data_IF_150204799374
#
_entry.id   IF_150204799374
#
_cell.length_a   1.000
_cell.length_b   1.000
_cell.length_c   1.000
_cell.angle_alpha   90.00
_cell.angle_beta   90.00
_cell.angle_gamma   90.00
#
_symmetry.space_group_name_H-M   'P 1'
#
loop_
_entity.id
_entity.type
_entity.pdbx_description
1 polymer ?
#
# COMPACT_ATOMS: atom_id res chain seq x y z
N UNK A 1 11.58 -43.27 -0.50
CA UNK A 1 12.13 -42.22 -0.23
C UNK A 1 11.81 -41.60 -2.04
N UNK A 2 11.34 -40.64 -2.16
CA UNK A 2 11.08 -40.27 -3.52
C UNK A 2 11.71 -38.67 -3.25
N UNK A 3 12.22 -38.26 -4.52
CA UNK A 3 12.31 -36.38 -4.61
C UNK A 3 11.13 -36.21 -5.14
N UNK A 4 10.91 -35.50 -4.81
CA UNK A 4 9.37 -34.14 -4.97
C UNK A 4 9.13 -33.26 -4.27
N UNK A 5 9.72 -33.16 -2.69
CA UNK A 5 9.42 -32.50 -1.78
C UNK A 5 9.99 -30.93 -1.43
N UNK A 6 10.58 -30.39 -2.27
CA UNK A 6 11.56 -29.25 -2.40
C UNK A 6 9.74 -28.18 -2.45
N UNK A 7 9.18 -27.62 -1.55
CA UNK A 7 8.10 -27.01 -1.11
C UNK A 7 8.32 -25.46 -1.41
N UNK A 8 9.90 -24.90 -0.41
CA UNK A 8 10.38 -23.52 -0.53
C UNK A 8 11.80 -23.24 -1.01
N UNK A 9 11.91 -22.57 -1.65
CA UNK A 9 13.46 -22.36 -1.34
C UNK A 9 14.18 -21.66 -0.47
N UNK A 10 14.76 -21.83 0.15
CA UNK A 10 15.36 -21.41 1.04
C UNK A 10 17.19 -20.70 0.73
N UNK A 11 17.38 -19.60 0.37
CA UNK A 11 18.51 -19.19 0.30
C UNK A 11 19.33 -18.98 1.75
N UNK A 12 19.93 -19.94 2.01
CA UNK A 12 20.82 -20.12 3.21
C UNK A 12 22.39 -19.24 2.52
N UNK A 13 22.75 -19.10 3.65
CA UNK A 13 24.41 -18.27 3.40
C UNK A 13 25.15 -18.94 2.59
N UNK A 14 26.08 -18.16 1.05
CA UNK A 14 26.97 -18.90 0.74
C UNK A 14 28.37 -18.74 1.98
N UNK A 15 29.03 -19.98 1.93
CA UNK A 15 30.47 -19.57 2.34
C UNK A 15 31.42 -18.59 1.71
N UNK A 16 31.08 -18.01 0.73
CA UNK A 16 31.81 -17.54 -0.50
C UNK A 16 32.69 -16.36 -0.45
N UNK A 17 31.39 -14.90 0.60
CA UNK A 17 31.74 -13.72 0.23
C UNK A 17 32.24 -13.22 1.86
N UNK A 18 33.30 -14.23 1.77
CA UNK A 18 33.90 -13.54 3.61
C UNK A 18 35.37 -12.40 3.14
N UNK A 19 35.23 -11.55 1.88
CA UNK A 19 35.71 -10.47 1.73
C UNK A 19 35.55 -9.31 1.00
N UNK A 20 34.16 -9.00 1.62
CA UNK A 20 33.53 -7.55 1.26
C UNK A 20 34.06 -6.58 2.94
N UNK A 21 34.97 -6.08 2.68
CA UNK A 21 35.11 -4.89 4.04
C UNK A 21 33.92 -4.17 3.82
N UNK A 22 33.16 -3.68 4.85
CA UNK A 22 31.70 -2.63 4.97
C UNK A 22 32.68 -1.19 5.26
N UNK A 23 32.35 -0.59 3.75
CA UNK A 23 33.22 0.69 3.61
C UNK A 23 32.77 1.57 4.53
N UNK A 24 34.00 1.86 4.87
CA UNK A 24 34.36 2.71 5.60
C UNK A 24 33.51 3.74 5.62
N UNK A 25 32.56 4.31 6.42
CA UNK A 25 31.92 5.53 6.22
C UNK A 25 32.90 6.80 6.34
N UNK A 26 33.51 7.38 5.56
CA UNK A 26 33.89 8.60 5.14
C UNK A 26 32.56 9.83 5.01
N UNK A 27 32.41 10.01 5.98
CA UNK A 27 31.40 11.21 6.59
C UNK A 27 31.71 12.51 5.56
N UNK A 28 31.42 12.64 4.17
CA UNK A 28 31.89 14.11 3.75
C UNK A 28 31.29 15.36 4.50
N UNK A 29 32.03 15.66 5.50
CA UNK A 29 31.80 17.07 6.01
C UNK A 29 31.56 18.35 5.06
N UNK A 30 29.74 18.51 4.88
CA UNK A 30 30.08 19.86 3.83
C UNK A 30 28.99 20.32 4.04
N UNK A 31 29.42 21.58 4.11
CA UNK A 31 28.11 22.87 4.71
C UNK A 31 27.29 22.99 5.64
N UNK A 32 28.11 23.46 7.03
CA UNK A 32 26.73 24.27 7.70
C UNK A 32 25.91 25.98 6.87
N UNK A 33 25.37 25.94 6.89
CA UNK A 33 24.20 27.48 6.35
C UNK A 33 23.83 27.92 7.44
N UNK A 34 24.24 29.20 7.68
CA UNK A 34 23.49 30.10 9.10
C UNK A 34 22.55 30.80 7.91
N UNK A 35 21.50 30.65 8.80
CA UNK A 35 20.37 31.83 8.45
C UNK A 35 20.24 32.33 10.04
N UNK A 36 20.02 33.20 9.93
CA UNK A 36 20.06 34.76 11.05
C UNK A 36 19.44 33.67 12.50
N UNK A 37 19.90 34.17 14.23
CA UNK A 37 19.35 34.27 14.94
C UNK A 37 18.31 35.45 15.37
N UNK A 38 16.93 35.01 15.43
CA UNK A 38 16.19 35.57 16.63
C UNK A 38 16.04 34.68 17.11
N UNK A 39 15.99 34.73 18.80
CA UNK A 39 15.84 33.85 19.86
C UNK A 39 14.35 34.41 20.27
N UNK A 40 13.42 33.37 20.36
CA UNK A 40 12.62 33.07 21.64
C UNK A 40 12.18 31.87 21.79
N UNK A 41 12.54 30.97 22.88
CA UNK A 41 12.18 29.94 22.95
C UNK A 41 10.85 29.48 23.42
N UNK A 42 10.59 27.83 23.18
CA UNK A 42 9.88 27.05 23.72
C UNK A 42 9.46 26.08 23.07
N UNK A 43 9.25 24.44 23.76
CA UNK A 43 8.84 23.17 23.71
C UNK A 43 9.20 22.19 22.49
N UNK A 44 10.21 21.69 22.59
CA UNK A 44 10.51 20.32 22.03
C UNK A 44 9.52 19.42 21.79
N UNK A 45 8.66 19.76 20.67
CA UNK A 45 8.08 18.41 19.49
C UNK A 45 8.97 18.10 18.57
N UNK A 46 8.94 16.19 18.44
CA UNK A 46 9.32 16.36 16.88
C UNK A 46 9.04 16.88 16.26
N UNK A 47 9.90 17.35 15.28
CA UNK A 47 9.75 17.98 13.85
C UNK A 47 8.91 17.31 12.86
N UNK A 48 7.59 17.65 13.05
CA UNK A 48 7.02 16.53 11.99
C UNK A 48 7.44 16.77 10.38
N UNK A 49 7.15 16.45 9.34
CA UNK A 49 6.95 16.37 8.26
C UNK A 49 6.19 17.55 7.63
N UNK A 50 6.77 18.84 7.45
CA UNK A 50 6.14 19.98 7.59
C UNK A 50 5.35 20.48 6.11
N UNK A 51 4.31 20.78 5.52
CA UNK A 51 4.70 21.52 3.91
C UNK A 51 5.26 22.23 3.83
N UNK A 52 6.21 22.18 2.85
CA UNK A 52 7.41 23.44 2.37
C UNK A 52 6.85 24.61 1.24
N UNK A 53 6.34 25.78 1.14
CA UNK A 53 6.42 26.59 -0.16
C UNK A 53 7.89 26.29 -0.72
N UNK A 54 7.46 25.70 -1.97
CA UNK A 54 8.84 26.01 -3.22
C UNK A 54 8.33 26.94 -4.03
N UNK A 55 8.11 27.85 -4.42
CA UNK A 55 7.90 28.65 -6.22
C UNK A 55 6.61 29.07 -5.54
N UNK A 56 6.06 29.25 -4.33
CA UNK A 56 4.40 29.20 -4.73
C UNK A 56 4.21 27.96 -4.57
N UNK A 57 4.06 26.84 -4.88
CA UNK A 57 3.39 25.31 -4.69
C UNK A 57 3.83 24.97 -3.60
N UNK A 58 2.79 23.96 -2.77
CA UNK A 58 2.54 23.68 -1.35
C UNK A 58 3.61 21.86 -1.74
N UNK A 59 4.89 21.93 -1.38
CA UNK A 59 5.28 20.42 -1.21
C UNK A 59 5.42 19.66 -0.12
N UNK A 60 5.31 18.54 -0.07
CA UNK A 60 5.62 17.54 1.41
C UNK A 60 6.59 17.63 0.92
N UNK A 61 7.56 17.33 1.72
CA UNK A 61 8.83 16.25 1.81
C UNK A 61 8.72 14.95 2.87
N UNK A 62 9.20 14.50 2.75
CA UNK A 62 9.68 12.72 3.52
C UNK A 62 10.93 13.23 4.65
N UNK A 63 10.79 13.36 5.62
CA UNK A 63 11.56 13.70 6.47
C UNK A 63 11.45 12.57 8.02
N UNK A 64 12.43 12.05 8.50
CA UNK A 64 12.56 10.88 9.41
C UNK A 64 13.63 11.50 9.95
N UNK A 65 12.85 12.51 11.52
CA UNK A 65 14.22 12.21 12.64
C UNK A 65 13.69 11.78 13.29
N UNK A 66 14.62 10.38 13.89
CA UNK A 66 14.03 9.60 15.31
C UNK A 66 14.47 10.97 16.52
N UNK A 67 12.90 11.19 17.36
CA UNK A 67 12.91 11.76 18.43
C UNK A 67 14.07 11.89 19.63
N UNK A 68 14.70 12.26 18.92
CA UNK A 68 15.53 11.95 20.25
C UNK A 68 15.39 13.51 21.45
N UNK A 69 14.70 12.74 22.68
CA UNK A 69 14.61 13.44 23.84
C UNK A 69 16.02 13.65 24.51
N UNK A 70 15.91 15.30 25.16
CA UNK A 70 17.23 15.13 25.81
C UNK A 70 16.37 15.27 27.50
N UNK A 71 17.20 14.44 28.05
CA UNK A 71 17.24 13.78 29.45
C UNK A 71 18.33 14.00 29.60
N UNK A 72 18.69 14.76 30.17
CA UNK A 72 20.22 15.19 31.26
C UNK A 72 20.05 14.73 32.69
N UNK A 73 20.71 13.79 33.29
CA UNK A 73 20.61 13.10 34.64
C UNK A 73 19.51 11.88 34.77
N UNK A 74 19.90 11.18 33.76
CA UNK A 74 19.74 9.46 34.63
C UNK A 74 20.81 8.89 33.99
N UNK A 75 20.73 7.59 34.75
CA UNK A 75 22.22 6.86 33.94
C UNK A 75 21.60 5.91 32.67
N UNK A 76 22.71 6.39 31.59
CA UNK A 76 22.54 5.63 30.47
C UNK A 76 21.90 4.74 30.08
N UNK A 77 20.80 5.04 29.24
CA UNK A 77 20.08 3.79 28.89
C UNK A 77 20.80 3.39 28.09
N UNK A 78 21.38 1.92 27.53
CA UNK A 78 21.44 1.36 26.67
C UNK A 78 20.78 1.66 25.60
N UNK A 79 21.08 2.50 24.44
CA UNK A 79 20.59 2.56 22.97
C UNK A 79 20.69 1.83 22.33
N UNK A 80 19.87 0.78 22.83
CA UNK A 80 19.47 -0.32 21.59
C UNK A 80 18.80 -0.42 20.75
N UNK A 81 18.71 0.45 19.72
CA UNK A 81 18.82 0.32 18.23
C UNK A 81 19.43 -0.91 17.41
N UNK A 82 18.27 -1.89 17.30
CA UNK A 82 19.18 -3.31 16.70
C UNK A 82 20.36 -3.58 17.76
N UNK A 83 19.65 -5.00 18.48
CA UNK A 83 20.55 -5.44 19.56
C UNK A 83 21.10 -6.38 18.27
N UNK A 84 22.12 -6.29 18.11
CA UNK A 84 23.30 -7.84 16.95
C UNK A 84 23.59 -8.72 17.81
N UNK A 85 22.06 -10.23 17.47
CA UNK A 85 22.82 -11.01 19.15
C UNK A 85 23.79 -11.44 18.73
N UNK A 86 24.95 -11.55 19.45
CA UNK A 86 26.05 -12.63 18.93
C UNK A 86 25.68 -13.28 19.67
N UNK A 87 25.26 -15.11 18.95
CA UNK A 87 25.39 -15.64 19.21
C UNK A 87 26.73 -16.34 20.44
N UNK A 88 26.74 -16.61 21.51
CA UNK A 88 28.00 -17.07 22.91
C UNK A 88 29.32 -18.00 21.99
N UNK A 89 28.88 -18.49 20.87
CA UNK A 89 29.06 -19.57 19.54
C UNK A 89 30.18 -18.95 18.56
N UNK A 90 29.41 -17.93 18.36
CA UNK A 90 30.32 -17.02 17.31
C UNK A 90 29.61 -17.50 15.60
N UNK A 91 28.34 -18.16 15.56
CA UNK A 91 27.45 -17.66 14.84
C UNK A 91 26.45 -16.34 14.37
N UNK A 92 27.07 -15.70 12.99
CA UNK A 92 26.01 -14.88 12.81
C UNK A 92 24.40 -15.19 12.61
N UNK A 93 24.04 -14.54 13.17
CA UNK A 93 22.48 -14.48 13.21
C UNK A 93 21.94 -13.48 12.27
N UNK A 94 21.21 -14.19 10.97
CA UNK A 94 20.31 -13.58 10.51
C UNK A 94 19.25 -12.68 10.88
N UNK A 95 19.14 -11.10 10.77
CA UNK A 95 18.20 -9.84 11.36
C UNK A 95 17.29 -10.26 11.47
N UNK A 96 16.65 -11.44 10.29
CA UNK A 96 15.14 -11.24 10.24
C UNK A 96 14.73 -12.56 9.27
N UNK A 97 14.45 -13.17 9.54
CA UNK A 97 13.70 -13.97 8.29
C UNK A 97 12.40 -13.78 7.90
N UNK A 98 12.26 -13.30 6.44
CA UNK A 98 11.18 -12.70 5.51
C UNK A 98 10.53 -13.53 4.55
N UNK A 99 9.24 -13.73 4.75
CA UNK A 99 8.53 -14.45 3.37
C UNK A 99 7.62 -14.00 2.43
N UNK A 100 8.04 -14.48 1.07
CA UNK A 100 7.75 -13.41 0.08
C UNK A 100 6.76 -14.71 -1.15
N UNK A 101 5.59 -14.39 -0.89
CA UNK A 101 4.83 -15.18 -2.01
C UNK A 101 5.15 -14.74 -3.43
N UNK A 102 4.25 -15.98 -3.88
CA UNK A 102 4.14 -15.80 -5.26
C UNK A 102 4.03 -14.85 -6.12
N UNK A 103 3.49 -13.40 -5.59
CA UNK A 103 3.16 -12.32 -5.50
C UNK A 103 3.96 -11.31 -6.18
N UNK A 104 4.37 -10.98 -7.30
CA UNK A 104 5.36 -9.84 -7.69
C UNK A 104 7.04 -10.21 -8.16
N UNK A 105 7.01 -10.64 -9.53
CA UNK A 105 8.46 -10.05 -9.97
C UNK A 105 9.39 -9.29 -9.42
N UNK A 106 8.38 -7.93 -9.24
CA UNK A 106 9.14 -6.47 -8.90
C UNK A 106 9.37 -6.69 -7.30
N UNK A 107 8.09 -6.64 -6.88
CA UNK A 107 8.26 -6.40 -5.44
C UNK A 107 8.96 -7.19 -4.66
N UNK A 108 8.98 -8.55 -5.03
CA UNK A 108 9.95 -9.63 -4.84
C UNK A 108 11.35 -9.19 -5.00
N UNK A 109 11.71 -8.36 -6.46
CA UNK A 109 13.26 -6.81 -6.35
C UNK A 109 13.25 -6.48 -5.05
N UNK A 110 12.78 -5.85 -4.83
CA UNK A 110 13.18 -4.51 -4.13
C UNK A 110 13.21 -5.44 -2.81
N UNK A 111 12.11 -5.91 -2.23
CA UNK A 111 12.39 -6.82 -0.81
C UNK A 111 13.36 -7.77 -0.82
N UNK A 112 13.95 -8.51 -2.03
CA UNK A 112 15.01 -9.51 -1.91
C UNK A 112 16.40 -8.17 -2.10
N UNK A 113 16.36 -7.40 -2.48
CA UNK A 113 17.25 -6.41 -2.42
C UNK A 113 17.68 -6.01 -1.23
N UNK A 114 16.56 -5.58 -0.23
CA UNK A 114 16.06 -5.19 1.58
C UNK A 114 17.38 -6.61 2.23
N UNK A 115 16.38 -7.44 1.52
CA UNK A 115 17.16 -9.22 2.69
C UNK A 115 18.60 -9.12 2.39
N UNK A 116 19.09 -9.11 1.15
CA UNK A 116 19.97 -9.33 0.91
C UNK A 116 21.34 -7.88 1.64
N UNK A 117 20.69 -6.84 2.07
CA UNK A 117 21.09 -5.34 2.62
C UNK A 117 21.36 -5.84 3.86
N UNK A 118 20.28 -6.08 4.25
CA UNK A 118 20.19 -6.71 5.83
C UNK A 118 20.27 -7.75 6.20
N UNK A 119 21.13 -8.94 5.59
CA UNK A 119 21.48 -9.89 5.68
C UNK A 119 20.25 -10.52 6.28
N UNK A 120 18.83 -10.99 5.77
CA UNK A 120 18.09 -11.99 6.26
C UNK A 120 18.01 -13.16 5.80
N UNK A 121 17.51 -13.93 6.47
CA UNK A 121 16.79 -15.51 5.22
C UNK A 121 15.56 -15.13 4.97
N UNK A 122 15.48 -15.66 4.01
CA UNK A 122 14.50 -15.44 2.45
C UNK A 122 14.46 -16.65 2.27
N UNK A 123 12.84 -16.76 2.50
CA UNK A 123 11.78 -17.76 2.20
C UNK A 123 11.01 -17.55 0.68
N UNK A 124 10.86 -18.73 -0.06
CA UNK A 124 9.97 -18.03 -1.21
C UNK A 124 8.96 -19.40 -1.63
N UNK A 125 7.82 -18.86 -1.49
CA UNK A 125 6.91 -19.17 -2.38
C UNK A 125 6.42 -19.29 -3.76
N UNK A 126 6.68 -20.48 -4.47
CA UNK A 126 6.71 -20.50 -5.92
C UNK A 126 4.93 -20.08 -5.75
N UNK A 127 4.28 -20.52 -5.34
CA UNK A 127 2.69 -20.56 -5.90
C UNK A 127 2.02 -20.28 -4.65
N UNK A 128 1.17 -19.31 -4.56
CA UNK A 128 0.54 -19.04 -3.24
C UNK A 128 -0.22 -20.41 -2.87
N UNK A 129 -0.72 -20.42 -1.41
CA UNK A 129 -1.28 -21.21 -0.90
C UNK A 129 -1.03 -21.25 0.63
N UNK A 130 -2.44 -21.07 0.83
CA UNK A 130 -2.49 -20.45 2.77
C UNK A 130 -2.09 -21.11 4.09
N UNK A 131 -2.20 -22.63 3.70
CA UNK A 131 -1.75 -23.20 4.62
C UNK A 131 -0.18 -23.67 4.69
N UNK A 132 0.04 -23.47 3.16
CA UNK A 132 1.62 -23.73 3.53
C UNK A 132 2.76 -22.55 3.68
N UNK A 133 1.76 -21.43 3.49
CA UNK A 133 2.50 -20.27 4.31
C UNK A 133 2.69 -20.14 5.44
N UNK A 134 1.46 -20.89 6.38
CA UNK A 134 1.03 -20.72 7.80
C UNK A 134 2.00 -21.93 8.15
N UNK A 135 2.83 -22.82 7.75
CA UNK A 135 3.66 -23.80 8.23
C UNK A 135 4.80 -23.07 7.78
N UNK A 136 5.15 -22.27 6.58
CA UNK A 136 6.89 -22.05 6.64
C UNK A 136 6.89 -21.01 7.25
N UNK A 137 5.91 -20.52 7.95
CA UNK A 137 5.94 -19.08 9.13
C UNK A 137 6.46 -19.63 10.51
N UNK A 138 5.73 -21.42 10.41
CA UNK A 138 6.23 -21.97 11.94
C UNK A 138 7.80 -22.82 11.37
N UNK A 139 7.80 -23.37 10.46
CA UNK A 139 9.06 -24.32 10.36
C UNK A 139 10.69 -23.16 10.12
N UNK A 140 9.96 -22.42 9.34
CA UNK A 140 11.10 -21.01 9.41
C UNK A 140 11.03 -19.90 10.58
N UNK A 141 10.41 -19.91 11.61
CA UNK A 141 10.26 -18.99 12.41
C UNK A 141 10.50 -17.33 11.40
N UNK A 142 9.68 -17.30 10.44
CA UNK A 142 9.40 -16.06 9.72
C UNK A 142 8.87 -15.09 10.78
N UNK A 143 9.77 -14.11 10.93
CA UNK A 143 9.69 -12.74 11.37
C UNK A 143 8.75 -11.30 10.55
N UNK A 144 9.05 -11.76 9.09
CA UNK A 144 8.39 -10.73 8.02
C UNK A 144 7.74 -11.24 6.76
N UNK A 145 6.31 -10.49 6.46
CA UNK A 145 5.87 -11.12 5.44
C UNK A 145 5.21 -10.21 4.74
N UNK A 146 5.50 -9.85 3.12
CA UNK A 146 4.26 -9.32 2.84
C UNK A 146 3.58 -9.75 1.85
N UNK A 147 2.32 -9.18 1.76
CA UNK A 147 1.16 -10.04 1.60
C UNK A 147 0.33 -8.55 0.57
N UNK A 148 -0.67 -9.54 -0.15
CA UNK A 148 -1.58 -8.96 -1.15
C UNK A 148 -2.72 -8.57 -0.01
N UNK A 149 -3.76 -7.85 -0.34
CA UNK A 149 -4.83 -7.57 0.23
C UNK A 149 -5.92 -8.96 0.63
N UNK A 150 -5.71 -9.56 -1.05
CA UNK A 150 -6.77 -10.85 -0.57
C UNK A 150 -6.12 -12.13 0.70
N UNK A 151 -4.91 -12.25 0.70
CA UNK A 151 -4.41 -13.16 1.50
C UNK A 151 -4.72 -12.38 2.82
N UNK A 152 -4.71 -11.39 3.50
CA UNK A 152 -5.22 -10.81 4.53
C UNK A 152 -6.44 -11.00 4.68
N UNK A 153 -7.41 -11.00 3.65
CA UNK A 153 -8.98 -10.95 4.00
C UNK A 153 -9.47 -12.47 4.01
N UNK A 154 -8.48 -13.40 3.92
CA UNK A 154 -8.47 -14.80 4.23
C UNK A 154 -7.81 -15.43 5.34
N UNK A 155 -6.77 -14.35 6.02
CA UNK A 155 -6.50 -14.90 7.36
C UNK A 155 -6.98 -14.32 8.01
N UNK A 156 -7.90 -13.16 7.96
CA UNK A 156 -9.10 -12.13 8.68
C UNK A 156 -10.21 -13.07 9.08
N UNK A 157 -10.81 -13.83 8.02
CA UNK A 157 -12.35 -14.50 7.91
C UNK A 157 -11.63 -15.74 8.24
N UNK A 158 -10.73 -16.63 8.27
CA UNK A 158 -10.50 -17.95 8.54
C UNK A 158 -9.81 -18.85 10.14
N UNK A 159 -10.16 -19.59 10.13
CA UNK A 159 -9.14 -20.07 11.51
C UNK A 159 -8.26 -20.60 10.64
N UNK A 160 -7.78 -20.58 9.99
CA UNK A 160 -6.47 -21.55 9.41
C UNK A 160 -5.35 -21.24 10.39
N UNK A 161 -5.18 -19.74 11.11
CA UNK A 161 -3.75 -19.50 11.70
C UNK A 161 -3.96 -20.43 12.96
N UNK A 162 -4.93 -21.07 13.01
CA UNK A 162 -4.93 -21.61 15.09
C UNK A 162 -4.58 -23.10 14.91
N UNK A 163 -4.58 -23.62 13.96
CA UNK A 163 -3.18 -24.60 13.63
C UNK A 163 -2.00 -24.41 14.01
N UNK A 164 -1.46 -23.47 14.03
CA UNK A 164 -0.23 -23.22 13.66
C UNK A 164 0.42 -22.31 14.60
N UNK A 165 2.34 -22.45 15.17
CA UNK A 165 2.70 -21.34 15.98
C UNK A 165 3.12 -20.23 15.28
N UNK A 166 2.34 -19.20 14.85
CA UNK A 166 2.77 -18.34 14.57
C UNK A 166 3.43 -17.01 15.72
N UNK A 167 4.07 -17.49 16.44
CA UNK A 167 4.71 -16.96 17.45
C UNK A 167 5.91 -15.56 16.86
N UNK A 168 6.49 -16.04 16.10
CA UNK A 168 7.95 -15.28 15.11
C UNK A 168 7.34 -14.18 14.92
N UNK A 169 6.16 -14.05 14.06
CA UNK A 169 6.05 -12.77 12.99
C UNK A 169 5.78 -11.40 14.09
N UNK A 170 6.39 -10.26 13.56
CA UNK A 170 6.70 -9.23 13.63
C UNK A 170 6.10 -8.35 13.15
N UNK A 171 6.30 -8.52 11.78
CA UNK A 171 6.12 -7.49 11.00
C UNK A 171 5.17 -7.88 9.32
N UNK A 172 3.69 -7.46 9.35
CA UNK A 172 2.92 -7.54 7.71
C UNK A 172 3.19 -6.53 7.15
N UNK A 173 3.49 -6.50 6.04
CA UNK A 173 2.90 -5.29 4.43
C UNK A 173 2.26 -5.91 3.77
N UNK A 174 1.38 -4.70 3.65
CA UNK A 174 -0.23 -5.31 2.84
C UNK A 174 -0.08 -4.23 2.01
N UNK A 175 -0.04 -3.99 0.72
CA UNK A 175 0.14 -3.05 -0.51
C UNK A 175 -0.86 -3.51 -1.48
N UNK A 176 -0.72 -2.93 -2.94
CA UNK A 176 -0.99 -2.91 -4.30
C UNK A 176 -2.66 -2.66 -4.06
N UNK A 177 -3.64 -2.52 -3.21
CA UNK A 177 -4.96 -2.18 -3.25
C UNK A 177 -5.02 -1.85 -2.36
N UNK A 178 -6.70 -1.29 -2.64
CA UNK A 178 -6.74 -0.79 -1.03
C UNK A 178 -7.50 -2.15 -0.50
N UNK A 179 -7.49 -2.04 1.25
CA UNK A 179 -7.84 -2.72 2.33
C UNK A 179 -8.63 -2.13 3.15
N UNK A 180 -10.06 -3.24 3.69
CA UNK A 180 -11.03 -2.55 3.91
C UNK A 180 -10.64 -2.16 5.56
N UNK A 181 -11.41 -1.11 6.30
CA UNK A 181 -10.99 -1.34 7.47
C UNK A 181 -11.06 -2.52 8.70
N UNK A 182 -12.26 -2.71 8.67
CA UNK A 182 -13.05 -4.28 9.43
C UNK A 182 -11.63 -5.13 9.65
N UNK A 183 -11.41 -5.54 7.87
CA UNK A 183 -10.61 -6.85 7.69
C UNK A 183 -8.79 -6.31 8.89
N UNK A 184 -8.46 -5.17 8.06
CA UNK A 184 -7.36 -4.88 9.04
C UNK A 184 -7.64 -5.29 10.41
N UNK A 185 -8.33 -4.77 10.68
CA UNK A 185 -9.14 -4.17 12.48
C UNK A 185 -9.41 -5.81 12.84
N UNK A 186 -9.76 -6.59 11.98
CA UNK A 186 -9.92 -8.13 12.44
C UNK A 186 -8.83 -9.12 12.71
N UNK A 187 -7.97 -8.86 11.54
CA UNK A 187 -6.57 -9.29 11.29
C UNK A 187 -5.26 -8.52 12.46
N UNK A 188 -5.59 -7.21 12.74
CA UNK A 188 -4.86 -6.84 14.04
C UNK A 188 -5.62 -7.54 15.27
N UNK A 189 -6.61 -7.84 15.64
CA UNK A 189 -7.21 -8.49 16.94
C UNK A 189 -6.70 -9.94 16.95
N UNK A 190 -6.46 -10.63 15.93
CA UNK A 190 -5.71 -11.92 15.74
C UNK A 190 -4.06 -11.91 16.47
N UNK A 191 -3.83 -10.49 15.10
CA UNK A 191 -2.25 -10.65 15.59
C UNK A 191 -1.91 -9.55 16.45
N UNK A 192 -2.15 -9.26 17.76
CA UNK A 192 -1.74 -7.92 18.69
C UNK A 192 -0.61 -7.51 18.58
N UNK A 193 0.51 -8.23 18.51
CA UNK A 193 1.71 -7.71 18.53
C UNK A 193 2.83 -7.47 17.20
N UNK A 194 1.81 -7.99 16.09
CA UNK A 194 2.62 -7.86 14.91
C UNK A 194 2.46 -6.30 14.24
N UNK A 195 3.23 -6.03 13.65
CA UNK A 195 3.00 -4.03 12.93
C UNK A 195 2.35 -4.42 11.59
N UNK A 196 1.26 -3.88 11.54
CA UNK A 196 0.61 -4.26 10.37
C UNK A 196 0.98 -2.71 9.02
N UNK A 197 1.99 -2.78 8.67
CA UNK A 197 2.38 -1.82 7.61
C UNK A 197 1.34 -1.85 6.38
N UNK A 198 0.69 -0.84 6.27
CA UNK A 198 -0.06 -0.58 4.81
C UNK A 198 1.20 0.21 4.11
N UNK A 199 1.18 0.05 2.82
CA UNK A 199 2.04 0.67 1.59
C UNK A 199 1.62 1.15 0.09
N UNK A 200 2.13 2.73 -0.31
CA UNK A 200 1.61 2.93 -1.32
C UNK A 200 2.69 2.95 -2.19
N UNK A 201 2.93 3.18 -3.56
CA UNK A 201 3.88 2.99 -4.74
C UNK A 201 3.17 2.16 -5.86
N UNK A 202 4.31 2.96 -6.82
CA UNK A 202 3.21 1.89 -8.48
C UNK A 202 4.76 1.21 -8.70
N UNK A 203 5.35 1.04 -9.92
CA UNK A 203 6.01 0.19 -10.63
C UNK A 203 7.17 1.29 -10.74
N UNK A 204 6.62 2.39 -11.11
CA UNK A 204 7.47 3.67 -11.80
C UNK A 204 8.19 4.20 -10.48
N UNK A 205 7.92 3.92 -9.44
CA UNK A 205 8.65 4.23 -8.22
C UNK A 205 9.03 3.52 -7.44
N UNK A 206 9.65 2.11 -8.02
CA UNK A 206 10.21 0.87 -7.66
C UNK A 206 9.87 0.33 -6.24
N UNK A 207 9.01 0.96 -6.04
CA UNK A 207 8.42 0.30 -4.77
C UNK A 207 7.65 1.58 -3.91
N UNK A 208 7.26 1.28 -2.65
CA UNK A 208 6.41 1.77 -1.80
C UNK A 208 7.10 3.37 -1.61
N UNK A 209 6.50 4.70 -2.09
CA UNK A 209 6.80 6.34 -1.80
C UNK A 209 6.25 6.41 -0.41
N UNK A 210 4.77 5.62 0.41
CA UNK A 210 4.07 5.67 1.42
C UNK A 210 4.26 4.80 1.69
N UNK A 211 4.12 4.62 3.48
CA UNK A 211 4.26 3.33 4.74
C UNK A 211 4.12 4.11 5.65
N UNK A 212 2.72 3.21 6.30
CA UNK A 212 2.60 3.40 7.69
C UNK A 212 3.94 3.13 8.36
N UNK A 213 4.40 3.98 9.73
CA UNK A 213 5.46 3.81 10.24
C UNK A 213 5.13 3.27 11.72
N UNK A 214 4.92 1.99 12.24
CA UNK A 214 4.90 1.59 13.74
C UNK A 214 3.67 1.08 13.66
N UNK A 215 2.97 0.95 14.90
CA UNK A 215 1.60 0.80 14.78
C UNK A 215 0.79 1.34 15.16
N UNK A 216 1.32 3.24 15.92
CA UNK A 216 -0.04 4.40 15.93
C UNK A 216 -0.31 4.20 14.76
N UNK A 217 0.45 4.75 13.50
CA UNK A 217 -0.16 5.13 12.16
C UNK A 217 -0.67 4.01 11.12
N UNK A 218 -0.02 3.00 12.00
CA UNK A 218 -1.46 1.51 11.19
C UNK A 218 -3.04 1.37 12.10
N UNK A 219 -3.71 2.17 12.85
CA UNK A 219 -4.97 2.49 13.18
C UNK A 219 -5.42 3.65 12.65
N UNK A 220 -4.82 4.69 11.72
CA UNK A 220 -5.13 5.64 10.73
C UNK A 220 -5.75 5.46 10.05
N UNK A 221 -6.80 4.87 9.59
CA UNK A 221 -7.95 4.11 8.62
C UNK A 221 -8.18 5.03 7.65
N UNK A 222 -7.75 3.92 6.62
CA UNK A 222 -8.05 4.58 5.12
C UNK A 222 -6.57 4.88 4.62
N UNK A 223 -5.66 5.69 5.48
CA UNK A 223 -4.36 5.86 5.16
C UNK A 223 -3.61 5.11 4.68
N UNK A 224 -2.68 5.18 3.81
CA UNK A 224 -1.21 4.19 3.17
C UNK A 224 -0.30 5.24 4.12
N UNK A 225 -0.84 5.44 5.17
CA UNK A 225 0.48 6.14 5.91
C UNK A 225 1.25 7.64 5.92
N UNK A 226 2.58 7.80 5.80
CA UNK A 226 3.37 9.26 5.29
C UNK A 226 4.68 8.90 4.46
N UNK A 227 4.59 10.22 3.73
CA UNK A 227 6.01 9.91 2.74
C UNK A 227 7.17 9.31 3.12
N UNK A 228 7.57 8.30 2.27
CA UNK A 228 8.85 8.33 2.83
C UNK A 228 10.19 9.02 2.54
N UNK A 229 11.16 9.06 3.74
CA UNK A 229 12.17 9.84 3.64
C UNK A 229 12.97 10.19 2.19
N UNK A 230 13.47 11.43 1.31
CA UNK A 230 14.03 11.78 0.42
C UNK A 230 12.98 11.50 -0.68
N UNK A 231 11.44 11.39 -0.41
CA UNK A 231 10.56 11.79 -1.06
C UNK A 231 10.24 13.04 -0.87
N UNK A 232 9.59 13.74 -2.36
CA UNK A 232 8.67 15.16 -2.25
C UNK A 232 7.04 14.82 -3.03
N UNK A 233 6.22 15.42 -2.63
CA UNK A 233 5.07 15.12 -2.99
C UNK A 233 4.06 16.61 -3.00
N UNK A 234 2.91 16.35 -4.02
CA UNK A 234 2.13 17.71 -4.10
C UNK A 234 0.73 16.56 -4.69
N UNK A 235 0.07 17.38 -4.42
CA UNK A 235 -1.76 17.11 -4.69
C UNK A 235 -1.71 18.05 -6.10
N UNK A 236 -1.93 17.84 -6.96
CA UNK A 236 -1.82 18.71 -8.65
C UNK A 236 -3.25 18.52 -8.44
N UNK A 237 -4.07 19.70 -9.17
CA UNK A 237 -5.28 19.82 -9.50
C UNK A 237 -5.81 19.11 -11.01
N UNK A 238 -5.90 18.14 -11.46
CA UNK A 238 -6.13 17.59 -12.85
C UNK A 238 -6.59 18.37 -14.10
N UNK A 239 -7.35 19.46 -13.85
CA UNK A 239 -7.80 20.54 -14.95
C UNK A 239 -6.83 21.86 -14.82
N UNK A 240 -6.40 22.27 -13.78
CA UNK A 240 -5.32 23.68 -14.06
C UNK A 240 -3.90 23.54 -13.27
N UNK A 241 -3.52 22.13 -13.27
CA UNK A 241 -2.03 22.19 -13.09
C UNK A 241 -1.67 22.56 -12.00
N UNK A 242 -2.49 23.33 -10.97
CA UNK A 242 -1.83 23.98 -9.85
C UNK A 242 -2.06 22.84 -8.49
N UNK A 243 -0.59 22.90 -7.37
CA UNK A 243 -0.62 22.78 -6.43
C UNK A 243 -1.92 22.63 -5.37
N UNK A 244 -2.49 22.19 -5.23
CA UNK A 244 -3.48 21.88 -3.82
C UNK A 244 -3.10 22.21 -2.54
N UNK A 245 -3.79 23.02 -1.11
CA UNK A 245 -3.52 22.62 0.15
C UNK A 245 -4.15 21.14 0.54
N UNK A 246 -3.46 20.70 1.78
CA UNK A 246 -4.00 19.95 2.30
C UNK A 246 -5.35 19.79 2.36
N UNK A 247 -5.75 18.53 2.64
CA UNK A 247 -7.03 18.09 2.77
C UNK A 247 -7.84 18.54 1.19
N UNK A 248 -7.40 18.59 0.17
CA UNK A 248 -8.30 18.93 -1.66
C UNK A 248 -7.49 17.82 -2.40
N UNK A 249 -8.71 17.12 -2.86
CA UNK A 249 -8.36 16.31 -3.56
C UNK A 249 -7.67 16.52 -5.23
N UNK A 250 -6.76 15.89 -5.57
CA UNK A 250 -6.01 15.91 -6.62
C UNK A 250 -5.44 15.14 -7.65
N UNK A 251 -4.49 14.63 -8.40
CA UNK A 251 -3.68 14.23 -8.70
C UNK A 251 -2.39 13.87 -7.75
N UNK A 252 -2.05 12.88 -7.27
CA UNK A 252 -0.49 12.64 -6.39
C UNK A 252 0.53 12.84 -7.84
N UNK A 253 1.00 13.46 -7.57
CA UNK A 253 2.57 14.02 -7.87
C UNK A 253 3.85 13.83 -7.05
N UNK A 254 4.19 12.76 -7.06
CA UNK A 254 5.96 11.92 -6.64
C UNK A 254 7.19 12.55 -7.06
N UNK A 255 8.09 12.95 -6.25
CA UNK A 255 9.73 12.78 -7.05
C UNK A 255 10.24 12.67 -6.10
N UNK A 256 11.66 11.57 -6.00
CA UNK A 256 12.41 10.72 -5.46
C UNK A 256 13.44 10.04 -5.88
N UNK A 257 14.15 9.64 -5.31
CA UNK A 257 15.37 8.74 -5.94
C UNK A 257 15.24 7.82 -6.27
N UNK A 258 14.18 7.05 -5.86
CA UNK A 258 13.62 5.82 -6.60
C UNK A 258 12.74 5.45 -7.92
N UNK A 259 12.61 7.00 -8.23
CA UNK A 259 11.57 7.05 -9.52
C UNK A 259 12.16 6.60 -10.96
N UNK A 260 11.37 5.59 -11.59
CA UNK A 260 11.99 5.35 -12.94
C UNK A 260 12.61 6.80 -13.63
N UNK A 261 14.13 5.90 -14.55
CA UNK A 261 13.97 6.37 -15.57
C UNK A 261 13.23 6.98 -16.55
N UNK A 262 12.27 5.79 -17.08
CA UNK A 262 11.46 6.24 -17.93
C UNK A 262 10.82 4.82 -18.75
N UNK A 263 9.88 4.63 -19.74
CA UNK A 263 9.98 3.53 -20.47
C UNK A 263 10.92 2.92 -21.73
N UNK A 264 11.12 1.80 -21.80
CA UNK A 264 11.82 1.45 -23.00
C UNK A 264 11.20 1.22 -24.03
N UNK A 265 11.75 2.47 -25.15
CA UNK A 265 11.39 2.74 -26.23
C UNK A 265 10.04 3.37 -26.20
N UNK A 266 9.83 4.15 -25.35
CA UNK A 266 8.54 4.47 -25.55
C UNK A 266 8.54 6.27 -24.65
N UNK A 267 9.47 7.27 -25.39
CA UNK A 267 9.12 8.69 -25.13
C UNK A 267 8.14 9.22 -24.93
N UNK A 268 7.30 9.21 -25.26
CA UNK A 268 6.17 9.45 -25.71
C UNK A 268 5.52 9.51 -24.43
N UNK A 269 4.80 8.00 -23.81
CA UNK A 269 4.22 7.48 -22.48
C UNK A 269 5.47 8.31 -21.17
N UNK A 270 6.86 8.01 -21.96
CA UNK A 270 7.79 8.56 -20.29
C UNK A 270 7.46 10.14 -20.03
N UNK A 271 7.04 11.14 -21.16
CA UNK A 271 7.48 12.26 -20.73
C UNK A 271 5.69 12.84 -20.17
N UNK A 272 4.71 11.89 -20.92
CA UNK A 272 3.29 12.08 -20.30
C UNK A 272 3.09 11.78 -18.61
N UNK A 273 4.21 10.80 -18.34
CA UNK A 273 4.22 10.34 -16.83
C UNK A 273 5.24 10.92 -15.89
N UNK A 274 6.52 11.47 -16.84
CA UNK A 274 7.55 12.35 -15.94
C UNK A 274 7.21 13.49 -16.70
N UNK A 275 6.90 14.08 -15.76
CA UNK A 275 7.30 15.70 -16.34
C UNK A 275 7.95 16.77 -15.67
N UNK A 276 7.99 18.03 -16.12
CA UNK A 276 8.81 18.65 -15.79
C UNK A 276 9.41 18.57 -14.51
N UNK A 277 10.72 19.32 -14.23
CA UNK A 277 11.40 18.60 -12.97
C UNK A 277 11.37 17.20 -12.14
N UNK A 278 11.02 16.40 -13.06
CA UNK A 278 11.20 14.78 -12.58
C UNK A 278 10.25 14.32 -11.64
N UNK A 279 8.91 15.23 -11.71
CA UNK A 279 7.62 15.07 -11.24
C UNK A 279 7.09 13.55 -11.85
N UNK A 280 6.98 12.36 -11.24
CA UNK A 280 5.69 11.51 -11.49
C UNK A 280 4.40 11.62 -11.25
N UNK A 281 3.65 11.68 -12.72
CA UNK A 281 2.31 11.63 -12.44
C UNK A 281 1.74 10.38 -12.08
N UNK A 282 1.36 10.17 -10.96
CA UNK A 282 0.76 8.85 -10.49
C UNK A 282 -0.81 8.13 -10.88
N UNK A 283 -1.33 9.30 -11.98
CA UNK A 283 -2.09 8.97 -12.45
C UNK A 283 -3.90 8.60 -11.34
N UNK A 284 -3.57 8.58 -9.64
CA UNK A 284 -4.09 8.30 -8.86
C UNK A 284 -4.58 9.31 -8.43
N UNK A 285 -6.15 9.70 -7.52
CA UNK A 285 -6.86 10.95 -7.08
C UNK A 285 -6.88 10.90 -5.19
N UNK A 286 -6.03 11.21 -4.92
CA UNK A 286 -5.67 11.38 -3.43
C UNK A 286 -5.78 12.54 -2.93
N UNK A 287 -5.71 12.52 -1.65
CA UNK A 287 -5.16 13.72 -1.13
C UNK A 287 -4.58 13.64 0.02
N UNK A 288 -3.32 14.60 0.96
CA UNK A 288 -2.56 14.56 2.06
C UNK A 288 -3.80 15.53 2.93
N UNK A 289 -3.64 14.71 4.24
CA UNK A 289 -4.35 15.35 5.22
C UNK A 289 -3.43 16.52 5.86
N UNK A 290 -3.60 17.47 6.96
CA UNK A 290 -2.88 18.22 7.68
C UNK A 290 -1.97 17.99 8.72
N UNK A 291 -2.01 16.30 8.59
CA UNK A 291 -0.87 15.61 9.59
C UNK A 291 -0.17 14.69 8.57
N UNK A 292 -0.34 15.03 7.29
CA UNK A 292 0.79 14.46 6.58
C UNK A 292 0.44 13.30 6.26
N UNK A 293 -0.67 12.26 6.10
CA UNK A 293 -1.23 11.12 5.72
C UNK A 293 -1.42 11.41 4.41
N UNK A 294 -1.38 10.53 4.00
CA UNK A 294 -2.03 9.74 2.16
C UNK A 294 -3.29 8.89 2.35
N UNK A 295 -4.13 9.85 1.39
CA UNK A 295 -5.34 8.97 1.32
C UNK A 295 -5.52 8.52 0.18
N UNK A 296 -5.84 7.27 -0.77
CA UNK A 296 -6.22 7.72 -1.93
C UNK A 296 -7.58 7.12 -2.05
N UNK A 297 -8.23 8.12 -3.23
CA UNK A 297 -9.57 8.42 -3.00
C UNK A 297 -9.74 6.66 -4.39
N UNK A 298 -9.59 7.02 -5.46
CA UNK A 298 -9.21 6.26 -6.87
C UNK A 298 -8.46 6.69 -7.97
N UNK A 299 -8.72 5.55 -9.36
CA UNK A 299 -7.86 5.97 -10.22
C UNK A 299 -8.22 6.91 -11.22
N UNK A 300 -7.67 8.03 -11.58
CA UNK A 300 -8.40 8.99 -12.38
C UNK A 300 -9.05 8.45 -13.63
N UNK A 301 -8.47 7.56 -14.34
CA UNK A 301 -9.02 7.05 -15.15
C UNK A 301 -10.13 5.88 -15.08
N UNK A 302 -10.70 5.70 -13.81
CA UNK A 302 -11.35 5.13 -13.34
C UNK A 302 -12.85 5.79 -12.66
N UNK A 303 -12.53 6.82 -12.44
CA UNK A 303 -13.47 7.64 -12.09
C UNK A 303 -15.01 7.66 -13.42
N UNK A 304 -15.91 7.85 -13.20
CA UNK A 304 -17.26 7.96 -13.30
C UNK A 304 -17.79 9.48 -13.65
N UNK A 305 -18.32 9.67 -14.90
CA UNK A 305 -18.11 10.87 -15.46
C UNK A 305 -19.34 11.29 -15.32
N UNK A 306 -20.49 11.02 -14.18
CA UNK A 306 -21.91 11.33 -14.17
C UNK A 306 -22.39 13.16 -14.18
N UNK A 307 -22.63 13.41 -15.18
CA UNK A 307 -22.86 15.03 -15.61
C UNK A 307 -21.58 15.78 -15.35
N UNK A 308 -22.28 17.00 -14.88
CA UNK A 308 -20.16 17.36 -14.11
C UNK A 308 -19.55 16.86 -13.11
N UNK A 309 -19.87 15.88 -12.50
CA UNK A 309 -19.44 14.95 -11.59
C UNK A 309 -18.75 13.94 -11.54
N UNK A 310 -17.80 13.94 -11.43
CA UNK A 310 -17.03 12.99 -11.13
C UNK A 310 -16.92 12.08 -9.73
N UNK A 311 -17.41 10.58 -9.74
CA UNK A 311 -17.80 9.57 -8.84
C UNK A 311 -16.16 8.46 -8.80
N UNK A 312 -15.94 8.33 -7.42
CA UNK A 312 -15.00 7.31 -6.97
C UNK A 312 -15.86 5.93 -7.06
N UNK A 313 -15.02 5.49 -7.99
CA UNK A 313 -15.97 3.77 -7.47
C UNK A 313 -15.41 3.41 -6.97
N UNK A 314 -14.82 3.51 -5.79
CA UNK A 314 -14.08 2.61 -4.60
C UNK A 314 -14.86 3.18 -3.92
N UNK A 315 -15.07 4.17 -3.68
CA UNK A 315 -16.45 4.17 -2.66
C UNK A 315 -17.30 3.56 -2.52
N UNK A 316 -18.34 3.85 -3.69
CA UNK A 316 -19.00 2.82 -3.81
C UNK A 316 -18.52 1.20 -3.82
N UNK A 317 -18.20 0.79 -3.97
CA UNK A 317 -17.62 -0.35 -3.65
C UNK A 317 -17.38 -0.66 -2.47
N UNK A 318 -16.70 -0.04 -1.69
CA UNK A 318 -16.20 0.31 0.08
C UNK A 318 -17.47 0.20 0.74
N UNK A 319 -18.77 0.58 0.41
CA UNK A 319 -19.80 1.19 0.85
C UNK A 319 -20.40 -0.63 0.55
N UNK A 320 -20.55 -0.96 -0.95
CA UNK A 320 -21.21 -2.41 -1.34
C UNK A 320 -20.52 -3.12 -0.21
N UNK A 321 -19.19 -3.26 -0.12
CA UNK A 321 -18.47 -4.62 0.79
C UNK A 321 -18.72 -4.07 2.58
N UNK A 322 -19.40 -3.16 2.44
CA UNK A 322 -20.15 -3.41 4.11
C UNK A 322 -21.51 -3.54 4.27
N UNK A 323 -21.94 -4.07 3.29
CA UNK A 323 -23.42 -5.09 3.28
C UNK A 323 -22.97 -6.20 3.99
N UNK A 324 -23.80 -6.75 4.41
CA UNK A 324 -23.40 -8.68 5.17
C UNK A 324 -23.10 -9.21 4.26
N UNK A 325 -24.48 -9.09 3.29
CA UNK A 325 -25.07 -10.15 2.32
C UNK A 325 -23.96 -10.09 0.93
N UNK A 326 -23.19 -9.17 0.98
CA UNK A 326 -22.04 -8.94 -0.23
C UNK A 326 -20.81 -9.63 0.31
N UNK A 327 -20.34 -10.57 -0.68
CA UNK A 327 -18.95 -11.20 -0.82
C UNK A 327 -18.01 -10.04 -1.33
N UNK A 328 -18.37 -9.26 -1.96
CA UNK A 328 -17.46 -8.81 -3.19
C UNK A 328 -18.28 -7.77 -3.75
N UNK A 329 -17.69 -6.71 -4.58
CA UNK A 329 -18.36 -6.05 -5.03
C UNK A 329 -17.63 -4.70 -6.13
N UNK A 330 -17.68 -4.64 -6.98
CA UNK A 330 -16.93 -3.67 -8.10
C UNK A 330 -17.76 -3.11 -8.68
N UNK A 331 -17.98 -1.43 -9.23
CA UNK A 331 -18.65 -0.28 -9.64
C UNK A 331 -17.40 -0.14 -10.60
N UNK A 332 -17.80 0.37 -12.36
CA UNK A 332 -17.39 0.78 -13.47
C UNK A 332 -18.87 1.60 -13.75
N UNK A 333 -18.08 2.39 -14.56
CA UNK A 333 -18.75 3.39 -15.66
C UNK A 333 -19.58 2.94 -16.80
N UNK A 334 -21.03 3.14 -16.58
CA UNK A 334 -21.69 2.65 -17.90
C UNK A 334 -22.01 3.78 -18.61
N UNK A 335 -22.12 3.98 -19.73
CA UNK A 335 -22.67 5.10 -20.80
C UNK A 335 -23.94 5.55 -20.71
N UNK A 336 -24.52 6.55 -20.73
CA UNK A 336 -25.79 6.80 -20.25
C UNK A 336 -26.02 8.06 -21.06
N UNK A 337 -27.21 8.20 -22.07
CA UNK A 337 -27.20 9.03 -23.06
C UNK A 337 -27.36 10.58 -22.38
N UNK A 338 -28.54 11.04 -21.15
CA UNK A 338 -28.21 11.87 -20.33
C UNK A 338 -27.07 12.75 -19.78
N UNK A 339 -27.05 10.95 -18.74
CA UNK A 339 -25.72 11.72 -17.63
C UNK A 339 -24.48 11.43 -17.86
N UNK A 340 -23.95 11.03 -19.30
CA UNK A 340 -22.76 10.63 -20.30
C UNK A 340 -22.03 9.11 -19.41
N UNK A 341 -21.87 9.28 -17.95
CA UNK A 341 -21.94 7.67 -17.57
C UNK A 341 -22.86 7.93 -16.41
N UNK A 342 -23.32 6.59 -15.78
CA UNK A 342 -23.81 6.13 -14.63
C UNK A 342 -22.73 4.91 -13.96
N UNK A 343 -23.07 5.02 -12.56
CA UNK A 343 -22.50 3.80 -11.96
C UNK A 343 -23.52 2.94 -11.53
N UNK A 344 -22.74 1.62 -12.47
CA UNK A 344 -23.26 0.10 -12.27
C UNK A 344 -22.38 -0.70 -11.25
N UNK A 345 -22.96 -1.56 -10.91
CA UNK A 345 -22.41 -2.47 -9.96
C UNK A 345 -22.31 -3.69 -10.44
N UNK A 346 -21.25 -4.52 -9.82
CA UNK A 346 -20.94 -6.03 -10.54
C UNK A 346 -21.01 -6.55 -8.67
N UNK A 347 -21.77 -7.45 -8.15
CA UNK A 347 -21.94 -8.08 -6.84
C UNK A 347 -21.97 -9.46 -6.81
N UNK A 348 -21.21 -10.17 -5.90
CA UNK A 348 -21.09 -11.64 -5.72
C UNK A 348 -21.33 -11.69 -4.20
N UNK A 349 -23.10 -12.61 -4.25
CA UNK A 349 -23.31 -12.45 -3.22
C UNK A 349 -22.90 -13.31 -2.29
N UNK A 350 -23.01 -13.66 -0.73
CA UNK A 350 -23.00 -14.62 0.35
C UNK A 350 -23.41 -15.88 -0.39
N UNK A 351 -23.56 -16.87 -0.38
CA UNK A 351 -23.74 -18.39 -0.60
C UNK A 351 -25.41 -18.34 -0.10
N UNK A 352 -26.41 -18.93 -0.67
CA UNK A 352 -27.91 -18.77 -0.26
C UNK A 352 -28.68 -17.71 -0.02
N UNK A 353 -27.94 -16.08 -0.35
CA UNK A 353 -28.69 -15.06 0.03
C UNK A 353 -29.74 -14.93 -1.26
N UNK A 354 -30.50 -14.09 -1.10
CA UNK A 354 -32.02 -13.88 -1.86
C UNK A 354 -32.07 -12.25 -2.01
N UNK A 355 -30.77 -11.22 -1.74
CA UNK A 355 -30.45 -10.14 -2.13
C UNK A 355 -30.58 -9.64 -3.17
N UNK A 356 -31.15 -8.74 -3.53
CA UNK A 356 -32.30 -8.34 -4.92
C UNK A 356 -31.36 -7.05 -5.26
N UNK A 357 -31.68 -6.74 -6.98
CA UNK A 357 -30.74 -5.35 -6.96
C UNK A 357 -31.85 -3.95 -6.37
N UNK A 358 -32.80 -4.33 -6.36
CA UNK A 358 -33.86 -3.29 -5.63
C UNK A 358 -33.12 -2.68 -4.32
N UNK A 359 -33.12 -3.69 -3.34
CA UNK A 359 -32.38 -3.53 -1.99
C UNK A 359 -30.83 -3.04 -1.71
N UNK A 360 -30.21 -3.24 -3.09
CA UNK A 360 -28.80 -2.55 -3.01
C UNK A 360 -28.79 -1.67 -3.36
N UNK A 361 -29.37 -1.29 -4.64
CA UNK A 361 -29.54 0.24 -4.72
C UNK A 361 -30.56 0.79 -3.60
N UNK A 362 -31.44 0.62 -3.15
CA UNK A 362 -31.52 2.06 -2.17
C UNK A 362 -30.66 1.68 -0.69
N UNK A 363 -30.07 0.60 -0.24
CA UNK A 363 -29.14 0.54 0.77
C UNK A 363 -28.28 1.41 0.35
N UNK A 364 -27.41 1.55 -1.03
CA UNK A 364 -26.56 2.68 -1.29
C UNK A 364 -26.90 3.37 -1.31
N UNK A 365 -28.56 4.28 -2.20
CA UNK A 365 -29.16 5.54 -2.32
C UNK A 365 -29.17 5.80 -0.67
N UNK A 366 -29.48 5.60 0.42
CA UNK A 366 -29.57 6.13 1.71
C UNK A 366 -28.04 6.82 2.39
N UNK A 367 -27.09 6.27 1.76
CA UNK A 367 -26.10 6.79 2.34
C UNK A 367 -24.70 7.30 1.58
N UNK A 368 -25.53 7.97 0.43
CA UNK A 368 -24.52 8.65 -0.62
C UNK A 368 -25.30 9.52 -1.24
N UNK A 369 -24.88 11.03 -1.84
CA UNK A 369 -25.75 12.01 -2.64
C UNK A 369 -26.13 11.64 -4.01
N UNK A 370 -27.23 12.21 -4.37
CA UNK A 370 -27.71 11.27 -5.43
C UNK A 370 -27.02 11.55 -7.06
N UNK A 371 -26.21 11.75 -7.14
CA UNK A 371 -24.97 12.16 -8.03
C UNK A 371 -23.85 10.82 -7.90
N UNK A 372 -24.14 10.09 -7.10
CA UNK A 372 -22.93 8.81 -6.61
C UNK A 372 -23.88 7.90 -6.75
N UNK A 373 -25.11 8.13 -6.83
CA UNK A 373 -26.31 6.74 -6.34
C UNK A 373 -25.92 5.37 -7.47
N UNK A 374 -25.83 3.79 -7.54
CA UNK A 374 -25.98 3.22 -8.08
C UNK A 374 -26.98 3.63 -9.37
N UNK A 375 -26.79 2.99 -10.74
CA UNK A 375 -28.19 3.04 -11.09
C UNK A 375 -28.92 1.55 -11.69
N UNK A 376 -28.02 0.48 -11.85
CA UNK A 376 -28.27 -0.92 -11.64
C UNK A 376 -27.09 -1.80 -11.18
N UNK A 377 -27.96 -3.59 -11.11
CA UNK A 377 -26.67 -4.14 -10.41
C UNK A 377 -26.55 -5.40 -11.03
N UNK A 378 -25.77 -6.10 -11.78
CA UNK A 378 -25.00 -6.99 -12.23
C UNK A 378 -24.54 -8.16 -11.19
N UNK A 379 -25.46 -9.13 -10.96
CA UNK A 379 -24.55 -10.24 -9.75
C UNK A 379 -24.06 -11.12 -11.18
N UNK A 380 -22.90 -11.49 -10.07
CA UNK A 380 -21.63 -12.25 -11.15
C UNK A 380 -21.42 -13.29 -9.79
N UNK A 381 -20.84 -14.72 -10.60
CA UNK A 381 -20.02 -15.95 -9.46
C UNK A 381 -18.58 -15.29 -8.85
N UNK A 382 -18.23 -14.59 -9.32
CA UNK A 382 -16.92 -13.93 -9.12
C UNK A 382 -16.02 -12.88 -9.94
N UNK A 383 -15.29 -11.79 -9.19
CA UNK A 383 -14.97 -10.63 -10.11
C UNK A 383 -13.57 -10.82 -10.31
N UNK A 384 -13.04 -10.71 -12.12
CA UNK A 384 -12.04 -10.63 -12.33
C UNK A 384 -10.67 -9.66 -11.72
N UNK A 385 -10.05 -10.63 -11.02
CA UNK A 385 -8.78 -10.06 -10.45
C UNK A 385 -8.20 -10.15 -10.84
N UNK A 386 -6.19 -9.69 -10.85
CA UNK A 386 -5.07 -9.86 -11.28
C UNK A 386 -4.93 -11.06 -9.99
N UNK A 387 -3.73 -11.46 -10.42
CA UNK A 387 -3.17 -12.41 -9.00
C UNK A 387 -2.43 -11.29 -8.33
N UNK A 388 -2.16 -10.05 -8.08
CA UNK A 388 -2.58 -9.25 -7.16
C UNK A 388 -3.51 -8.63 -6.58
N UNK A 389 -4.55 -9.50 -6.45
CA UNK A 389 -6.12 -8.48 -6.18
C UNK A 389 -6.34 -7.56 -6.58
N UNK A 390 -5.87 -6.75 -7.75
CA UNK A 390 -6.31 -5.70 -8.74
C UNK A 390 -7.36 -5.97 -9.28
N UNK A 391 -8.11 -5.23 -9.36
CA UNK A 391 -9.89 -5.32 -9.72
C UNK A 391 -9.42 -4.88 -11.65
N UNK A 392 -9.46 -5.91 -12.39
CA UNK A 392 -9.55 -5.92 -14.12
C UNK A 392 -10.69 -5.19 -14.49
N UNK A 393 -11.34 -4.08 -14.77
CA UNK A 393 -12.33 -3.32 -14.89
C UNK A 393 -12.74 -3.32 -16.50
N UNK A 394 -11.59 -3.70 -16.82
CA UNK A 394 -11.79 -3.99 -18.41
C UNK A 394 -12.60 -5.17 -18.79
N UNK A 395 -12.50 -6.04 -17.95
CA UNK A 395 -12.84 -7.42 -18.19
C UNK A 395 -14.62 -7.27 -18.04
N UNK A 396 -15.01 -6.36 -16.97
CA UNK A 396 -16.26 -6.28 -16.31
C UNK A 396 -17.08 -5.71 -17.50
N UNK A 397 -16.38 -4.60 -18.08
CA UNK A 397 -16.85 -4.29 -19.22
C UNK A 397 -17.29 -4.73 -20.42
N UNK A 398 -16.71 -5.87 -20.73
CA UNK A 398 -17.20 -6.77 -21.75
C UNK A 398 -18.47 -7.26 -21.25
N UNK A 399 -18.66 -8.20 -20.05
CA UNK A 399 -19.87 -8.57 -19.43
C UNK A 399 -20.89 -7.79 -19.98
N UNK A 400 -20.93 -6.35 -19.42
CA UNK A 400 -21.64 -5.48 -19.58
C UNK A 400 -22.50 -5.30 -21.65
N UNK A 401 -20.91 -5.39 -22.11
CA UNK A 401 -21.16 -5.13 -24.12
C UNK A 401 -22.35 -6.55 -24.45
N UNK A 402 -21.63 -7.57 -23.77
CA UNK A 402 -22.10 -8.75 -24.12
C UNK A 402 -24.04 -8.89 -23.59
N UNK A 403 -23.97 -8.40 -22.50
CA UNK A 403 -25.52 -8.31 -22.09
C UNK A 403 -26.33 -6.96 -22.71
N UNK A 404 -25.68 -5.99 -23.36
CA UNK A 404 -26.51 -5.11 -24.26
C UNK A 404 -26.77 -5.74 -25.59
N UNK A 405 -25.90 -6.82 -25.99
CA UNK A 405 -26.26 -7.22 -27.90
C UNK A 405 -27.35 -8.23 -27.28
N UNK A 406 -27.83 -8.95 -26.47
CA UNK A 406 -28.60 -9.55 -25.81
C UNK A 406 -30.19 -9.00 -26.06
N UNK A 407 -30.11 -8.21 -25.77
CA UNK A 407 -31.33 -6.96 -25.27
C UNK A 407 -31.49 -6.26 -26.03
N UNK A 408 -31.34 -6.83 -27.66
CA UNK A 408 -31.82 -5.91 -28.79
C UNK A 408 -32.33 -6.81 -29.50
#
# INVERSE_FOLDING_TARGET
MQPSDRICHVIKRSQTFKHFSPFQNHCPRLARVRLNDDESGSNDRPRRSEPVRFGGDIVLVGDHRESQRSDADSPEPDGDCVRCLRAPDGEEVACGVALYGAVFSRVRFSYSLKSVALNEGVVLMERFDLRKMMRAVEEFRVTHVAMAPPVVVAIAKTDVTDDYDLSSLEGVACGGAPIAKDVVSAFMAKFPRVVFVQGYGLTESTGSAWRTVGQEESVHWGSTGRLSEGFEAKIVDPDTGHALPPCKQGELWIRGPTIMKGYISDPEATSATLVAEGWLRTGDLCYIDEEGFLFVVDRLKELIKYKGYQVAPAELEHLLQSHPEIVDAAVIPYPDEEAGQVPIAFVVRQPQSSLGEAEIIDFVAKQVSPYKKIRRVTFVNSLPKSATGKLLRKDLRKIVTVNSSSRL
#
